data_IF_081897076694
#
_entry.id   IF_081897076694
#
_cell.length_a   1.000
_cell.length_b   1.000
_cell.length_c   1.000
_cell.angle_alpha   90.00
_cell.angle_beta   90.00
_cell.angle_gamma   90.00
#
_symmetry.space_group_name_H-M   'P 1'
#
loop_
_entity.id
_entity.type
_entity.pdbx_description
1 polymer ?
#
# COMPACT_ATOMS: atom_id res chain seq x y z
N UNK A 1 -14.37 12.42 11.57
CA UNK A 1 -14.21 12.24 10.00
C UNK A 1 -15.07 11.94 8.90
N UNK A 2 -15.70 12.60 7.91
CA UNK A 2 -16.23 11.52 7.00
C UNK A 2 -15.01 10.84 6.17
N UNK A 3 -14.87 9.31 6.09
CA UNK A 3 -14.11 8.50 5.21
C UNK A 3 -14.58 8.52 3.74
N UNK A 4 -14.02 9.90 3.34
CA UNK A 4 -14.31 9.53 1.61
C UNK A 4 -13.76 8.23 0.86
N UNK A 5 -14.64 7.69 -0.05
CA UNK A 5 -14.70 6.73 -0.61
C UNK A 5 -13.37 6.15 -1.32
N UNK A 6 -12.25 7.35 -1.80
CA UNK A 6 -11.00 6.64 -2.19
C UNK A 6 -10.46 6.51 -0.55
N UNK A 7 -10.46 6.56 0.95
CA UNK A 7 -9.71 6.14 1.84
C UNK A 7 -10.34 5.19 1.96
N UNK A 8 -12.06 4.50 1.98
CA UNK A 8 -12.69 3.26 2.37
C UNK A 8 -11.86 2.40 1.55
N UNK A 9 -11.70 2.69 -0.42
CA UNK A 9 -11.54 2.11 -1.04
C UNK A 9 -9.48 1.71 -1.01
N UNK A 10 -8.92 2.47 -0.53
CA UNK A 10 -7.47 2.24 -0.32
C UNK A 10 -7.67 1.23 1.17
N UNK A 11 -8.00 1.44 2.42
CA UNK A 11 -8.31 0.15 3.05
C UNK A 11 -8.34 -0.79 2.95
N UNK A 12 -9.58 -0.87 2.08
CA UNK A 12 -10.16 -2.30 2.02
C UNK A 12 -8.97 -3.09 0.83
N UNK A 13 -8.13 -2.29 -0.16
CA UNK A 13 -7.19 -2.69 -0.69
C UNK A 13 -6.01 -3.03 0.29
N UNK A 14 -5.39 -2.40 1.24
CA UNK A 14 -4.52 -2.92 2.34
C UNK A 14 -4.96 -4.28 2.88
N UNK A 15 -5.88 -3.89 3.33
CA UNK A 15 -6.71 -5.39 3.88
C UNK A 15 -6.84 -6.48 3.13
N UNK A 16 -7.36 -6.57 1.76
CA UNK A 16 -7.20 -8.01 1.11
C UNK A 16 -5.61 -8.43 0.52
N UNK A 17 -5.04 -7.17 0.65
CA UNK A 17 -3.70 -7.89 0.16
C UNK A 17 -2.87 -8.22 1.57
N UNK A 18 -3.13 -7.93 3.04
CA UNK A 18 -2.43 -8.81 4.06
C UNK A 18 -3.61 -10.10 4.15
N UNK A 19 -4.37 -10.00 4.16
CA UNK A 19 -5.45 -11.70 3.94
C UNK A 19 -4.94 -12.34 3.26
N UNK A 20 -3.57 -12.27 2.09
CA UNK A 20 -3.09 -13.29 1.49
C UNK A 20 -1.58 -13.27 1.86
N UNK A 21 -1.37 -13.23 3.11
CA UNK A 21 -0.04 -13.69 3.83
C UNK A 21 -0.54 -14.62 4.41
N UNK A 22 0.65 -16.15 3.99
CA UNK A 22 0.67 -17.13 4.75
C UNK A 22 0.85 -17.35 6.09
N UNK A 23 0.28 -17.50 7.09
CA UNK A 23 0.94 -17.82 8.57
C UNK A 23 2.35 -18.00 8.87
N UNK A 24 2.81 -17.23 9.56
CA UNK A 24 4.19 -17.51 9.94
C UNK A 24 5.27 -16.53 9.01
N UNK A 25 4.79 -16.36 7.72
CA UNK A 25 5.72 -15.18 6.59
C UNK A 25 5.37 -13.73 7.70
N UNK A 26 5.97 -12.95 6.89
CA UNK A 26 6.34 -11.36 7.30
C UNK A 26 6.28 -10.62 5.90
N UNK A 27 5.95 -9.61 5.48
CA UNK A 27 5.92 -8.93 4.50
C UNK A 27 6.75 -7.17 4.76
N UNK A 28 6.67 -6.50 3.32
CA UNK A 28 7.27 -4.87 4.20
C UNK A 28 5.90 -4.12 3.53
N UNK A 29 5.99 -2.82 3.85
CA UNK A 29 4.63 -2.37 3.37
C UNK A 29 4.75 -2.16 2.04
N UNK A 30 6.69 -1.92 1.59
CA UNK A 30 6.66 -1.97 0.44
C UNK A 30 6.20 -2.69 -0.23
N UNK A 31 6.24 -3.76 -0.37
CA UNK A 31 5.29 -4.69 -0.87
C UNK A 31 4.03 -4.49 -0.90
N UNK A 32 3.28 -4.61 -0.06
CA UNK A 32 1.62 -3.88 -0.18
C UNK A 32 1.42 -3.19 -0.66
N UNK A 33 2.22 -1.77 -0.94
CA UNK A 33 1.96 -1.00 -1.93
C UNK A 33 2.48 -1.49 -2.97
N UNK A 34 2.82 -1.97 -3.29
CA UNK A 34 3.25 -2.46 -5.08
C UNK A 34 2.15 -3.83 -5.42
N UNK A 35 1.44 -4.76 -4.51
CA UNK A 35 0.65 -5.33 -4.86
C UNK A 35 -0.93 -4.43 -4.93
N UNK A 36 -1.08 -3.37 -4.20
CA UNK A 36 -2.39 -2.40 -4.31
C UNK A 36 -2.08 -1.58 -5.46
N UNK A 37 -0.62 -1.29 -6.27
CA UNK A 37 -0.56 -0.51 -7.17
C UNK A 37 -0.20 1.00 -6.80
N UNK A 38 0.31 1.13 -5.47
CA UNK A 38 0.68 2.45 -4.56
C UNK A 38 1.92 2.30 -4.65
N UNK A 39 2.75 2.32 -5.68
CA UNK A 39 4.13 2.67 -5.89
C UNK A 39 4.67 3.74 -5.76
N UNK A 40 5.41 4.48 -4.45
CA UNK A 40 5.69 5.66 -4.50
C UNK A 40 6.91 5.75 -5.61
N UNK A 41 6.99 6.54 -6.58
CA UNK A 41 8.02 7.09 -7.37
C UNK A 41 8.45 7.82 -6.86
N UNK A 42 10.09 7.94 -6.66
CA UNK A 42 10.70 8.08 -6.29
C UNK A 42 11.36 9.27 -7.07
N UNK A 43 10.66 10.50 -6.76
CA UNK A 43 11.15 11.74 -7.40
C UNK A 43 12.87 11.96 -6.58
N UNK A 44 13.47 11.64 -7.82
CA UNK A 44 15.40 11.50 -7.46
C UNK A 44 14.80 13.31 -7.88
N UNK A 45 15.05 14.18 -6.41
CA UNK A 45 14.82 15.36 -6.97
C UNK A 45 16.77 15.76 -6.92
N UNK A 46 17.26 14.92 -7.79
CA UNK A 46 18.57 16.10 -8.04
C UNK A 46 18.69 17.12 -8.25
N UNK A 47 18.81 17.64 -6.64
CA UNK A 47 18.76 19.29 -7.10
C UNK A 47 20.48 19.43 -7.30
N UNK A 48 20.87 20.65 -8.43
CA UNK A 48 22.19 20.44 -9.32
C UNK A 48 23.13 21.49 -7.93
#
# INVERSE_FOLDING_TARGET
>A
MPRTDEAASFYHAVYSAIQEIPYGKVTTYGHIARLIGMQREKEIQTNP
#
